data_IF_941025630228
#
_entry.id   IF_941025630228
#
_cell.length_a   1.000
_cell.length_b   1.000
_cell.length_c   1.000
_cell.angle_alpha   90.00
_cell.angle_beta   90.00
_cell.angle_gamma   90.00
#
_symmetry.space_group_name_H-M   'P 1'
#
loop_
_entity.id
_entity.type
_entity.pdbx_description
1 polymer ?
#
# COMPACT_ATOMS: atom_id res chain seq x y z
N UNK A 1 -5.32 9.05 8.68
CA UNK A 1 -4.04 9.02 7.79
C UNK A 1 -4.37 7.59 7.37
N UNK A 2 -3.87 6.92 6.07
CA UNK A 2 -3.38 5.64 5.95
C UNK A 2 -2.34 5.50 5.20
N UNK A 3 -1.25 4.23 5.04
CA UNK A 3 -0.11 4.02 3.90
C UNK A 3 -0.81 3.17 3.29
N UNK A 4 -0.66 3.13 1.99
CA UNK A 4 -0.69 2.60 0.57
C UNK A 4 0.51 1.75 0.30
N UNK A 5 0.65 0.38 0.24
CA UNK A 5 1.92 -0.11 -0.35
C UNK A 5 1.71 -0.30 -2.13
N UNK A 6 2.51 -0.35 -2.81
CA UNK A 6 2.67 0.13 -4.88
C UNK A 6 1.91 -1.16 -5.08
N UNK A 7 1.19 -2.60 -4.32
CA UNK A 7 0.52 -3.55 -4.56
C UNK A 7 -0.84 -3.31 -4.88
N UNK A 8 -1.51 -2.37 -3.87
CA UNK A 8 -2.31 -2.01 -3.62
C UNK A 8 -2.73 -0.42 -4.58
N UNK A 9 -1.81 0.26 -4.63
CA UNK A 9 -2.09 1.70 -5.48
C UNK A 9 -1.85 0.83 -6.84
N UNK A 10 -1.11 -0.56 -7.35
CA UNK A 10 -1.20 -0.74 -8.64
C UNK A 10 -2.75 -1.46 -8.91
N UNK A 11 -3.11 -2.35 -7.91
CA UNK A 11 -4.30 -2.61 -8.16
C UNK A 11 -5.60 -2.31 -8.06
N UNK A 12 -5.75 -1.04 -7.85
CA UNK A 12 -6.45 -0.10 -7.35
C UNK A 12 -6.34 0.91 -8.93
N UNK A 13 -5.06 0.83 -9.60
CA UNK A 13 -5.52 1.78 -10.45
C UNK A 13 -5.26 0.82 -11.95
N UNK A 14 -5.76 -0.39 -11.74
CA UNK A 14 -6.09 -1.57 -12.78
C UNK A 14 -7.10 -2.32 -12.84
N UNK A 15 -7.95 -2.08 -11.71
CA UNK A 15 -9.41 -2.53 -11.39
C UNK A 15 -9.24 -4.39 -12.02
N UNK A 16 -8.66 -5.23 -11.07
CA UNK A 16 -8.48 -6.76 -11.28
C UNK A 16 -9.28 -7.18 -10.41
N UNK A 17 -9.58 -8.47 -10.42
CA UNK A 17 -10.51 -9.28 -9.83
C UNK A 17 -10.36 -8.84 -8.25
N UNK A 18 -8.84 -8.55 -7.69
CA UNK A 18 -8.81 -8.53 -6.40
C UNK A 18 -9.34 -6.79 -6.27
N UNK A 19 -8.45 -5.46 -6.66
CA UNK A 19 -9.47 -4.64 -7.25
C UNK A 19 -10.48 -4.26 -7.35
N UNK A 20 -11.23 -5.03 -7.42
CA UNK A 20 -12.78 -5.04 -6.77
C UNK A 20 -13.22 -4.97 -6.10
N UNK A 21 -12.41 -5.45 -4.92
CA UNK A 21 -12.62 -5.48 -3.61
C UNK A 21 -12.10 -4.19 -2.73
N UNK A 22 -11.47 -3.59 -3.28
CA UNK A 22 -11.04 -2.45 -2.68
C UNK A 22 -12.16 -1.21 -3.35
N UNK A 23 -12.32 -1.48 -4.47
CA UNK A 23 -13.34 -0.95 -5.61
C UNK A 23 -14.58 -0.68 -4.80
N UNK A 24 -15.09 -2.05 -4.68
CA UNK A 24 -16.40 -2.17 -3.71
C UNK A 24 -16.99 -1.38 -2.83
N UNK A 25 -15.72 -0.60 -2.10
CA UNK A 25 -15.90 0.40 -1.00
C UNK A 25 -15.69 1.91 -1.45
N UNK A 26 -15.19 1.81 -2.29
CA UNK A 26 -15.18 3.61 -2.94
C UNK A 26 -15.97 3.81 -4.87
N UNK A 27 -16.63 2.77 -5.48
CA UNK A 27 -17.43 3.42 -6.29
C UNK A 27 -16.77 2.12 -7.87
N UNK A 28 -17.36 1.68 -8.84
CA UNK A 28 -17.13 0.61 -9.52
C UNK A 28 -16.15 0.60 -11.21
N UNK A 29 -15.91 -0.23 -11.51
CA UNK A 29 -15.53 -1.11 -12.63
C UNK A 29 -14.48 -0.87 -13.96
N UNK A 30 -13.05 -1.77 -14.32
CA UNK A 30 -12.64 -2.55 -15.29
C UNK A 30 -12.02 -1.07 -16.34
N UNK A 31 -10.56 -1.63 -16.75
CA UNK A 31 -8.95 -0.60 -17.48
C UNK A 31 -9.03 -1.02 -18.84
N UNK A 32 -9.17 0.13 -19.39
CA UNK A 32 -9.04 0.02 -21.28
C UNK A 32 -7.33 1.10 -21.24
N UNK A 33 -6.83 1.09 -22.31
CA UNK A 33 -5.71 2.38 -22.39
C UNK A 33 -5.98 3.56 -22.17
N UNK A 34 -7.41 3.51 -22.54
CA UNK A 34 -7.61 5.04 -22.68
C UNK A 34 -7.81 5.85 -20.84
N UNK A 35 -8.47 4.42 -20.09
CA UNK A 35 -8.87 4.51 -18.50
C UNK A 35 -7.00 4.11 -17.85
N UNK A 36 -6.04 3.70 -18.60
CA UNK A 36 -4.90 3.58 -17.84
C UNK A 36 -4.49 5.02 -17.87
N UNK A 37 -4.91 5.56 -18.65
CA UNK A 37 -4.01 7.34 -18.78
C UNK A 37 -4.88 7.77 -18.12
N UNK A 38 -6.38 7.57 -17.71
CA UNK A 38 -7.21 8.26 -16.45
C UNK A 38 -7.15 7.82 -15.10
N UNK A 39 -6.54 6.47 -14.73
CA UNK A 39 -6.41 6.14 -13.64
C UNK A 39 -4.70 6.74 -13.96
N UNK A 40 -3.62 7.20 -14.16
CA UNK A 40 -2.56 7.43 -14.55
C UNK A 40 -2.71 9.32 -13.62
N UNK A 41 -3.89 9.68 -14.08
CA UNK A 41 -4.05 11.17 -14.02
C UNK A 41 -5.17 11.46 -12.43
N UNK A 42 -5.34 10.27 -12.37
CA UNK A 42 -6.37 9.72 -11.10
C UNK A 42 -5.22 9.62 -9.62
N UNK A 43 -3.93 8.98 -10.11
CA UNK A 43 -2.90 8.55 -9.38
C UNK A 43 -2.32 10.24 -8.84
N UNK A 44 -2.01 10.69 -9.93
CA UNK A 44 -1.25 12.34 -9.77
C UNK A 44 -2.31 13.30 -8.69
N UNK A 45 -3.46 13.45 -9.39
CA UNK A 45 -4.99 14.11 -8.58
C UNK A 45 -4.89 13.85 -6.80
N UNK A 46 -4.32 12.37 -6.55
CA UNK A 46 -4.21 12.01 -5.13
C UNK A 46 -3.29 12.75 -4.14
N UNK A 47 -4.26 13.25 -2.84
CA UNK A 47 -3.49 13.95 -2.13
C UNK A 47 -2.63 13.24 -1.11
N UNK A 48 -1.35 12.54 -2.02
CA UNK A 48 -0.61 11.63 -1.05
C UNK A 48 0.42 12.58 -0.69
N UNK A 49 0.77 12.74 0.33
CA UNK A 49 2.67 12.66 1.02
C UNK A 49 3.28 11.58 0.74
N UNK A 50 4.27 11.84 0.57
CA UNK A 50 5.51 11.42 0.12
C UNK A 50 6.63 11.45 1.63
N UNK A 51 6.76 10.23 1.72
CA UNK A 51 7.73 10.11 2.95
C UNK A 51 9.13 9.86 2.85
N UNK A 52 9.83 10.26 2.76
CA UNK A 52 11.60 9.74 2.57
C UNK A 52 11.84 8.87 3.34
N UNK A 53 12.38 7.84 2.62
CA UNK A 53 12.81 6.26 3.61
C UNK A 53 13.91 6.50 4.48
N UNK A 54 14.81 7.15 4.14
CA UNK A 54 16.02 7.48 5.09
C UNK A 54 15.67 7.63 6.51
N UNK A 55 14.75 8.17 6.77
CA UNK A 55 14.38 7.84 8.10
C UNK A 55 13.60 6.97 8.71
N UNK A 56 13.41 5.68 7.39
CA UNK A 56 12.80 4.42 8.04
C UNK A 56 13.85 3.52 8.46
N UNK A 57 15.17 3.61 7.68
CA UNK A 57 15.78 2.87 7.39
C UNK A 57 16.49 1.83 8.57
N UNK A 58 16.39 2.80 9.81
CA UNK A 58 16.45 1.37 11.16
C UNK A 58 15.67 1.21 11.60
N UNK A 59 14.49 1.04 10.84
CA UNK A 59 13.11 0.03 11.32
C UNK A 59 12.93 -0.74 10.60
N UNK A 60 13.11 -0.59 8.92
CA UNK A 60 13.40 -0.62 8.37
C UNK A 60 13.97 -2.36 8.32
N UNK A 61 15.57 -2.27 9.07
CA UNK A 61 16.80 -3.04 9.45
C UNK A 61 16.40 -3.97 10.61
N UNK A 62 15.63 -3.50 10.97
CA UNK A 62 15.05 -4.49 12.55
C UNK A 62 14.60 -5.73 11.79
N UNK A 63 13.67 -4.90 10.98
CA UNK A 63 12.13 -5.80 10.20
C UNK A 63 13.10 -7.41 9.15
N UNK A 64 14.64 -6.90 8.87
CA UNK A 64 14.88 -7.12 7.60
C UNK A 64 14.90 -9.15 8.03
N UNK A 65 14.83 -9.83 8.96
CA UNK A 65 14.58 -11.39 9.09
C UNK A 65 13.09 -12.09 9.11
N UNK A 66 12.26 -10.95 8.67
CA UNK A 66 11.10 -11.60 8.54
C UNK A 66 10.28 -10.91 7.50
N UNK A 67 10.43 -9.66 6.94
CA UNK A 67 10.32 -8.84 5.89
C UNK A 67 11.24 -8.17 5.23
N UNK A 68 10.87 -8.13 3.39
CA UNK A 68 11.45 -7.52 2.53
C UNK A 68 12.09 -6.11 2.58
N UNK A 69 13.16 -5.89 2.28
CA UNK A 69 13.31 -4.43 2.40
C UNK A 69 12.05 -3.03 2.10
N UNK A 70 11.60 -3.67 0.82
CA UNK A 70 10.17 -2.91 -0.03
C UNK A 70 8.84 -3.04 1.11
N UNK A 71 8.31 -4.65 2.00
CA UNK A 71 7.52 -4.78 2.90
C UNK A 71 8.25 -3.93 4.20
N UNK A 72 9.27 -3.91 4.36
CA UNK A 72 9.68 -3.38 5.75
C UNK A 72 9.12 -1.63 5.80
N UNK A 73 9.90 -1.22 4.77
CA UNK A 73 9.23 0.15 4.35
C UNK A 73 7.70 0.62 4.22
N UNK A 74 7.14 0.49 4.05
CA UNK A 74 5.69 0.39 4.32
C UNK A 74 4.98 -0.26 5.56
N UNK A 75 5.59 -0.90 6.43
CA UNK A 75 5.51 -1.58 7.81
C UNK A 75 5.97 -0.42 9.01
N UNK A 76 7.72 0.12 8.08
CA UNK A 76 8.34 1.01 9.33
C UNK A 76 7.56 2.08 9.27
N UNK A 77 6.99 2.81 7.96
CA UNK A 77 5.78 4.08 8.02
C UNK A 77 4.92 3.87 8.62
N UNK A 78 3.60 2.62 8.27
CA UNK A 78 2.60 2.62 9.37
C UNK A 78 2.79 2.74 10.68
N UNK A 79 3.94 2.45 11.22
CA UNK A 79 4.28 2.41 12.86
C UNK A 79 4.90 3.75 13.19
N UNK A 80 5.54 4.48 11.96
CA UNK A 80 5.87 5.96 12.62
C UNK A 80 5.06 6.74 12.68
N UNK A 81 3.89 6.58 11.84
CA UNK A 81 2.68 7.58 11.26
C UNK A 81 1.57 6.65 12.09
N UNK A 82 1.75 5.94 13.43
CA UNK A 82 -0.01 5.22 13.78
C UNK A 82 -0.83 5.27 12.79
N UNK A 83 -0.20 4.62 11.70
CA UNK A 83 -1.39 4.90 10.55
C UNK A 83 -1.90 2.97 9.97
N UNK A 84 -2.79 2.62 9.63
CA UNK A 84 -3.41 1.22 9.00
C UNK A 84 -2.32 1.47 7.82
N UNK A 85 -1.60 0.22 7.60
CA UNK A 85 -1.43 -0.39 6.36
C UNK A 85 -2.48 -1.13 5.25
N UNK A 86 -2.83 -0.42 4.23
CA UNK A 86 -3.65 -1.05 3.36
C UNK A 86 -2.88 -1.64 2.21
N UNK A 87 -3.27 -2.98 2.08
CA UNK A 87 -2.12 -3.86 1.22
C UNK A 87 -2.87 -5.10 0.76
N UNK A 88 -3.03 -5.51 -0.81
CA UNK A 88 -2.81 -6.52 -1.50
C UNK A 88 -2.68 -7.99 -0.47
N UNK A 89 -1.18 -8.02 -0.19
CA UNK A 89 -0.33 -9.10 0.41
C UNK A 89 -0.91 -9.18 1.71
N UNK A 90 -1.63 -10.46 1.64
CA UNK A 90 -2.50 -11.13 2.81
C UNK A 90 -1.56 -11.82 3.97
N UNK A 91 -0.30 -11.95 3.45
CA UNK A 91 0.92 -12.73 4.15
C UNK A 91 1.78 -11.44 4.86
N UNK A 92 1.55 -10.22 4.57
CA UNK A 92 2.24 -8.88 5.05
C UNK A 92 1.53 -9.00 7.08
N UNK A 93 0.28 -9.62 6.61
CA UNK A 93 -1.01 -8.99 8.19
C UNK A 93 -0.27 -10.08 9.12
N UNK A 94 0.28 -10.92 8.74
CA UNK A 94 0.83 -12.30 9.60
C UNK A 94 2.46 -12.04 9.69
N UNK A 95 3.36 -10.99 9.70
CA UNK A 95 4.71 -11.36 9.30
C UNK A 95 4.97 -10.91 10.90
N UNK A 96 5.76 -11.68 11.47
CA UNK A 96 5.86 -11.30 12.80
C UNK A 96 7.14 -10.09 13.25
N UNK A 97 7.41 -9.25 14.29
CA UNK A 97 8.17 -8.33 14.39
C UNK A 97 7.67 -6.98 14.30
N UNK A 98 6.19 -6.71 14.15
CA UNK A 98 5.95 -5.36 14.02
C UNK A 98 4.57 -5.21 14.64
N UNK A 99 4.62 -3.79 14.53
CA UNK A 99 3.20 -3.67 15.35
C UNK A 99 2.32 -2.92 15.01
N UNK A 100 2.43 -2.36 13.28
CA UNK A 100 1.90 -1.79 12.49
C UNK A 100 -0.19 -2.33 12.10
N UNK A 101 -0.45 -2.07 12.35
CA UNK A 101 -2.30 -2.54 12.03
C UNK A 101 -2.26 -2.27 10.59
N UNK A 102 -1.98 -4.01 9.57
CA UNK A 102 -2.52 -4.07 8.31
C UNK A 102 -3.66 -4.32 7.99
N UNK A 103 -4.60 -3.88 6.94
CA UNK A 103 -5.84 -4.48 6.55
C UNK A 103 -5.40 -4.75 5.10
N UNK A 104 -5.41 -6.10 5.39
CA UNK A 104 -5.25 -7.01 3.08
C UNK A 104 -6.78 -6.64 2.70
N UNK A 105 -6.62 -6.54 1.54
CA UNK A 105 -7.98 -6.22 0.65
C UNK A 105 -7.84 -7.16 -0.70
#
# INVERSE_FOLDING_TARGET
MIVLDGSAAIEWLLRTDTGLRVEERIFARAVTALRGKDALDDLSDLALTRYPDDVLLGRMWELRDNLTAYDAAYVALAEALDAPLVTCDAKLASAPGHRARIEAV
#
